data_IF_656024852680
#
_entry.id   IF_656024852680
#
_cell.length_a   1.000
_cell.length_b   1.000
_cell.length_c   1.000
_cell.angle_alpha   90.00
_cell.angle_beta   90.00
_cell.angle_gamma   90.00
#
_symmetry.space_group_name_H-M   'P 1'
#
loop_
_entity.id
_entity.type
_entity.pdbx_description
1 polymer ?
#
# COMPACT_ATOMS: atom_id res chain seq x y z
N UNK A 1 -21.38 11.48 11.78
CA UNK A 1 -20.15 11.23 12.43
C UNK A 1 -19.16 10.87 11.05
N UNK A 2 -18.58 11.58 10.95
CA UNK A 2 -17.41 11.34 9.93
C UNK A 2 -16.17 10.76 10.36
N UNK A 3 -16.13 8.96 10.19
CA UNK A 3 -15.22 8.66 10.47
C UNK A 3 -14.31 8.99 9.78
N UNK A 4 -12.99 9.59 10.22
CA UNK A 4 -12.01 10.10 8.91
C UNK A 4 -11.37 8.55 9.39
N UNK A 5 -11.01 7.72 8.12
CA UNK A 5 -10.27 6.23 7.66
C UNK A 5 -8.97 6.47 8.49
N UNK A 6 -8.57 5.85 9.26
CA UNK A 6 -6.93 5.69 9.66
C UNK A 6 -6.06 5.08 8.91
N UNK A 7 -6.22 5.27 7.65
CA UNK A 7 -5.52 4.42 6.79
C UNK A 7 -3.87 5.53 6.33
N UNK A 8 -3.32 4.59 6.38
CA UNK A 8 -1.97 5.57 5.93
C UNK A 8 -1.28 5.11 4.39
N UNK A 9 -1.02 6.36 3.73
CA UNK A 9 -1.14 6.38 2.32
C UNK A 9 0.57 6.71 1.88
N UNK A 10 1.32 5.86 1.28
CA UNK A 10 2.52 6.32 0.55
C UNK A 10 2.51 6.69 -0.74
N UNK A 11 2.69 8.12 -0.62
CA UNK A 11 3.02 8.38 -2.27
C UNK A 11 4.32 9.06 -2.42
N UNK A 12 4.88 9.22 -3.96
CA UNK A 12 6.13 9.53 -4.47
C UNK A 12 6.23 8.61 -5.62
N UNK A 13 7.64 8.88 -6.09
CA UNK A 13 8.15 8.28 -7.22
C UNK A 13 8.52 6.56 -6.67
N UNK A 14 8.23 5.83 -7.80
CA UNK A 14 8.93 4.12 -7.84
C UNK A 14 10.43 4.28 -7.38
N UNK A 15 10.19 3.55 -6.30
CA UNK A 15 12.03 3.33 -6.12
C UNK A 15 12.44 4.12 -4.82
N UNK A 16 11.81 5.17 -4.72
CA UNK A 16 11.85 5.84 -3.35
C UNK A 16 11.78 5.07 -1.74
N UNK A 17 11.93 3.87 -2.06
CA UNK A 17 11.45 2.80 -0.60
C UNK A 17 9.84 2.65 0.13
N UNK A 18 9.20 3.20 -0.55
CA UNK A 18 7.68 3.51 -0.03
C UNK A 18 7.07 1.81 0.66
N UNK A 19 7.36 1.08 -0.46
CA UNK A 19 6.51 -0.73 0.02
C UNK A 19 7.63 -1.08 1.21
N UNK A 20 9.21 -0.68 0.99
CA UNK A 20 9.74 -1.33 2.35
C UNK A 20 9.18 -0.44 3.68
N UNK A 21 9.12 0.75 3.38
CA UNK A 21 8.88 1.62 5.02
C UNK A 21 7.42 1.25 5.04
N UNK A 22 6.37 1.35 4.40
CA UNK A 22 5.15 0.77 4.83
C UNK A 22 4.78 -0.87 4.69
N UNK A 23 5.61 -1.74 4.66
CA UNK A 23 5.71 -3.11 5.10
C UNK A 23 5.60 -3.22 6.32
N UNK A 24 7.45 -2.31 7.02
CA UNK A 24 7.83 -2.24 8.46
C UNK A 24 6.70 -1.69 9.31
N UNK A 25 6.13 -0.58 8.76
CA UNK A 25 5.22 0.64 9.65
C UNK A 25 4.03 -0.49 9.86
N UNK A 26 3.59 -0.95 9.05
CA UNK A 26 2.58 -2.43 8.86
C UNK A 26 2.52 -2.84 9.98
N UNK A 27 3.78 -4.03 9.99
CA UNK A 27 4.23 -4.44 11.29
C UNK A 27 3.93 -3.76 12.45
N UNK A 28 4.68 -2.99 12.59
CA UNK A 28 4.72 -2.23 13.67
C UNK A 28 3.43 -1.90 14.20
N UNK A 29 2.34 -1.47 13.24
CA UNK A 29 1.39 -0.67 13.62
C UNK A 29 0.03 -1.89 13.82
N UNK A 30 0.56 -3.30 13.80
CA UNK A 30 -0.63 -4.31 13.66
C UNK A 30 -1.47 -4.00 12.70
N UNK A 31 -1.11 -3.44 11.49
CA UNK A 31 -2.36 -3.35 10.12
C UNK A 31 -1.73 -3.87 9.18
N UNK A 32 -2.88 -4.05 8.41
CA UNK A 32 -2.65 -4.51 6.96
C UNK A 32 -1.84 -3.66 6.29
N UNK A 33 -1.08 -4.36 5.48
CA UNK A 33 0.21 -3.37 4.17
C UNK A 33 -0.90 -3.90 3.04
N UNK A 34 -1.24 -3.18 1.63
CA UNK A 34 -1.70 -2.99 0.92
C UNK A 34 -1.16 -2.40 -0.07
N UNK A 35 -0.34 -2.69 -1.54
CA UNK A 35 0.17 -2.25 -2.40
C UNK A 35 -0.96 -2.46 -3.55
N UNK A 36 -1.00 -1.19 -3.58
CA UNK A 36 -2.13 -0.93 -5.02
C UNK A 36 -1.51 -1.25 -6.71
N UNK A 37 -0.10 -1.35 -6.76
CA UNK A 37 -0.08 -1.70 -8.33
C UNK A 37 -0.13 -3.16 -8.24
N UNK A 38 0.10 -3.87 -7.37
CA UNK A 38 -0.14 -5.50 -7.00
C UNK A 38 -1.59 -5.77 -6.90
N UNK A 39 -2.37 -5.18 -6.10
CA UNK A 39 -3.69 -5.55 -6.00
C UNK A 39 -4.87 -5.14 -7.26
N UNK A 40 -3.86 -4.30 -7.97
CA UNK A 40 -4.73 -4.15 -9.48
C UNK A 40 -4.39 -5.05 -10.31
N UNK A 41 -3.23 -5.40 -10.34
CA UNK A 41 -2.77 -6.69 -11.43
C UNK A 41 -3.70 -7.88 -11.01
N UNK A 42 -3.70 -8.27 -9.99
CA UNK A 42 -4.13 -9.21 -8.99
C UNK A 42 -6.12 -9.50 -9.53
N UNK A 43 -6.58 -7.81 -9.57
CA UNK A 43 -8.15 -8.13 -9.23
C UNK A 43 -8.29 -7.90 -10.79
N UNK A 44 -7.62 -7.31 -11.62
CA UNK A 44 -7.72 -7.14 -13.16
C UNK A 44 -6.81 -8.55 -14.14
N UNK A 45 -6.50 -9.52 -13.74
CA UNK A 45 -5.48 -10.02 -14.25
C UNK A 45 -4.46 -9.78 -15.29
N UNK A 46 -4.31 -8.55 -14.43
CA UNK A 46 -3.24 -7.48 -15.85
C UNK A 46 -1.85 -7.66 -15.30
N UNK A 47 -1.06 -8.29 -16.16
CA UNK A 47 0.43 -8.02 -15.92
C UNK A 47 1.55 -7.18 -16.95
N UNK A 48 1.74 -5.85 -16.36
CA UNK A 48 2.44 -4.95 -17.02
C UNK A 48 3.86 -5.53 -17.15
N UNK A 49 4.40 -5.83 -17.74
CA UNK A 49 5.29 -6.06 -18.33
C UNK A 49 6.57 -5.38 -18.93
#
# INVERSE_FOLDING_TARGET
MTTINDNIFFVGLMGAGKTTIGKLLAKKLKKTFFDTDHEIEKNWALKFL
#
